data_IF_088171050673
#
_entry.id   IF_088171050673
#
_cell.length_a   1.000
_cell.length_b   1.000
_cell.length_c   1.000
_cell.angle_alpha   90.00
_cell.angle_beta   90.00
_cell.angle_gamma   90.00
#
_symmetry.space_group_name_H-M   'P 1'
#
loop_
_entity.id
_entity.type
_entity.pdbx_description
1 polymer ?
#
# COMPACT_ATOMS: atom_id res chain seq x y z
N UNK A 1 -10.97 -10.08 -10.36
CA UNK A 1 -9.76 -9.89 -9.93
C UNK A 1 -9.03 -11.06 -10.12
N UNK A 2 -7.89 -11.63 -10.75
CA UNK A 2 -7.26 -12.74 -11.18
C UNK A 2 -6.04 -12.63 -10.15
N UNK A 3 -5.76 -12.68 -9.49
CA UNK A 3 -4.38 -12.56 -8.35
C UNK A 3 -3.82 -14.15 -8.82
N UNK A 4 -2.46 -13.95 -9.75
CA UNK A 4 -1.56 -14.97 -10.09
C UNK A 4 -0.23 -14.80 -9.32
N UNK A 5 0.16 -15.18 -8.44
CA UNK A 5 1.11 -15.43 -7.25
C UNK A 5 2.16 -15.87 -8.97
N UNK A 6 3.12 -14.57 -9.27
CA UNK A 6 4.14 -14.68 -10.31
C UNK A 6 5.54 -14.96 -9.76
N UNK A 7 5.56 -14.89 -8.53
CA UNK A 7 6.37 -15.56 -7.44
C UNK A 7 7.13 -16.88 -7.51
N UNK A 8 5.19 -17.82 -7.78
CA UNK A 8 5.64 -19.13 -7.55
C UNK A 8 5.90 -19.85 -8.50
N UNK A 9 5.63 -19.05 -9.93
CA UNK A 9 6.55 -19.29 -11.17
C UNK A 9 7.87 -19.43 -11.52
N UNK A 10 8.52 -20.27 -11.78
CA UNK A 10 9.89 -20.28 -12.48
C UNK A 10 9.84 -20.18 -13.85
N UNK A 11 10.44 -18.63 -14.40
CA UNK A 11 10.45 -18.85 -15.73
C UNK A 11 11.04 -19.99 -16.60
N UNK A 12 11.73 -20.64 -16.26
CA UNK A 12 12.40 -22.02 -16.39
C UNK A 12 11.06 -23.22 -17.19
N UNK A 13 9.93 -23.15 -16.15
CA UNK A 13 9.36 -24.12 -16.61
C UNK A 13 8.37 -24.31 -18.31
N UNK A 14 8.73 -25.13 -18.57
CA UNK A 14 8.41 -25.56 -19.89
C UNK A 14 6.58 -25.33 -20.13
N UNK A 15 6.21 -25.12 -19.39
CA UNK A 15 4.62 -24.97 -19.74
C UNK A 15 4.48 -24.06 -21.20
N UNK A 16 4.14 -24.56 -22.38
CA UNK A 16 3.90 -24.10 -23.74
C UNK A 16 2.31 -23.44 -23.18
N UNK A 17 1.56 -23.67 -22.82
CA UNK A 17 -0.09 -23.32 -22.71
C UNK A 17 0.13 -21.92 -21.62
N UNK A 18 0.68 -21.81 -20.72
CA UNK A 18 0.88 -21.15 -19.87
C UNK A 18 1.86 -19.96 -19.72
N UNK A 19 2.73 -20.14 -20.39
CA UNK A 19 3.78 -18.90 -20.99
C UNK A 19 2.92 -17.56 -21.83
N UNK A 20 2.52 -17.77 -22.38
CA UNK A 20 1.34 -17.12 -23.03
C UNK A 20 0.56 -16.00 -22.28
N UNK A 21 -0.12 -16.95 -21.64
CA UNK A 21 -0.53 -16.18 -20.19
C UNK A 21 0.27 -15.31 -19.15
N UNK A 22 1.06 -15.78 -19.14
CA UNK A 22 2.40 -15.45 -18.03
C UNK A 22 2.83 -13.56 -18.54
N UNK A 23 2.92 -13.52 -19.91
CA UNK A 23 3.84 -12.97 -21.01
C UNK A 23 2.45 -11.79 -20.82
N UNK A 24 0.83 -12.22 -20.68
CA UNK A 24 0.20 -11.14 -20.98
C UNK A 24 -0.03 -10.43 -19.40
N UNK A 25 -0.16 -11.26 -18.67
CA UNK A 25 -0.21 -10.33 -17.12
C UNK A 25 1.19 -9.89 -16.85
N UNK A 26 1.86 -10.58 -17.58
CA UNK A 26 3.81 -9.51 -16.94
C UNK A 26 3.87 -8.42 -17.94
N UNK A 27 2.92 -7.87 -18.79
CA UNK A 27 3.11 -6.88 -19.89
C UNK A 27 4.62 -7.36 -20.66
N UNK A 28 4.59 -8.80 -20.98
CA UNK A 28 6.19 -8.62 -21.79
C UNK A 28 5.65 -9.20 -23.18
N UNK A 29 6.34 -9.07 -24.21
CA UNK A 29 5.80 -9.07 -25.14
C UNK A 29 5.81 -10.71 -25.71
N UNK A 30 4.80 -11.15 -26.51
CA UNK A 30 4.91 -12.51 -26.61
C UNK A 30 5.65 -13.13 -27.06
N UNK A 31 6.44 -14.26 -26.97
CA UNK A 31 7.59 -15.25 -27.49
C UNK A 31 6.83 -16.18 -28.37
N UNK A 32 5.40 -16.59 -28.01
CA UNK A 32 4.87 -17.67 -28.76
C UNK A 32 3.41 -16.97 -29.21
N UNK A 33 2.78 -17.32 -30.13
CA UNK A 33 1.44 -17.35 -30.73
C UNK A 33 0.53 -17.12 -29.41
N UNK A 34 -0.25 -16.49 -29.07
CA UNK A 34 -1.28 -16.09 -27.72
C UNK A 34 -2.29 -16.90 -28.37
N UNK A 35 -2.88 -17.53 -27.47
CA UNK A 35 -4.20 -18.05 -27.61
C UNK A 35 -5.77 -17.08 -28.10
N UNK A 36 -6.63 -17.22 -28.54
CA UNK A 36 -7.67 -16.03 -29.23
C UNK A 36 -8.55 -15.15 -27.96
N UNK A 37 -8.43 -16.01 -27.05
CA UNK A 37 -8.55 -15.36 -25.67
C UNK A 37 -7.79 -14.00 -25.33
N UNK A 38 -6.39 -14.64 -24.91
CA UNK A 38 -5.26 -13.37 -25.19
C UNK A 38 -5.24 -12.88 -25.81
N UNK A 39 -5.75 -12.82 -26.91
CA UNK A 39 -5.30 -11.59 -28.25
C UNK A 39 -6.32 -10.58 -28.07
N UNK A 40 -7.60 -11.28 -27.97
CA UNK A 40 -8.61 -10.39 -27.57
C UNK A 40 -8.96 -9.41 -26.34
N UNK A 41 -8.26 -10.43 -25.38
CA UNK A 41 -8.05 -9.81 -23.92
C UNK A 41 -7.09 -8.81 -24.54
N UNK A 42 -5.79 -8.54 -24.87
CA UNK A 42 -4.64 -7.45 -25.65
C UNK A 42 -5.33 -6.66 -26.13
N UNK A 43 -6.50 -6.56 -27.26
CA UNK A 43 -7.23 -5.86 -28.08
C UNK A 43 -8.25 -5.02 -27.44
N UNK A 44 -8.69 -5.58 -25.91
CA UNK A 44 -9.26 -4.73 -25.04
C UNK A 44 -8.51 -3.85 -24.40
N UNK A 45 -7.40 -3.88 -23.94
CA UNK A 45 -6.14 -3.23 -23.20
C UNK A 45 -5.45 -2.19 -24.24
N UNK A 46 -5.74 -2.61 -25.70
CA UNK A 46 -5.14 -1.32 -26.16
C UNK A 46 -5.85 -0.47 -26.39
N UNK A 47 -5.26 1.03 -25.78
CA UNK A 47 -5.12 2.16 -25.58
C UNK A 47 -6.10 2.67 -26.79
N UNK A 48 -5.22 2.64 -28.05
CA UNK A 48 -5.60 3.35 -29.05
C UNK A 48 -7.19 2.79 -29.69
N UNK A 49 -7.39 1.79 -29.01
CA UNK A 49 -9.31 1.33 -29.51
C UNK A 49 -9.91 1.84 -29.12
N UNK A 50 -9.90 2.33 -27.79
CA UNK A 50 -10.51 3.13 -26.80
C UNK A 50 -11.68 4.34 -27.63
N UNK A 51 -12.57 3.93 -27.28
CA UNK A 51 -13.59 5.35 -27.05
C UNK A 51 -13.19 6.41 -26.38
N UNK A 52 -13.50 8.03 -26.70
CA UNK A 52 -13.28 8.76 -26.49
C UNK A 52 -14.10 8.92 -24.78
N UNK A 53 -14.98 8.20 -24.67
CA UNK A 53 -16.28 8.01 -23.33
C UNK A 53 -15.01 7.20 -22.63
N UNK A 54 -15.05 6.07 -22.94
CA UNK A 54 -13.69 4.98 -22.06
C UNK A 54 -12.86 5.48 -21.42
N UNK A 55 -11.99 5.92 -22.48
CA UNK A 55 -10.72 7.01 -22.06
C UNK A 55 -10.73 8.28 -20.96
N UNK A 56 -12.43 8.87 -21.47
CA UNK A 56 -12.50 9.78 -20.06
C UNK A 56 -12.92 8.94 -18.83
N UNK A 57 -13.49 7.85 -18.61
CA UNK A 57 -13.85 7.37 -17.50
C UNK A 57 -12.88 6.53 -16.67
N UNK A 58 -11.92 6.03 -17.44
CA UNK A 58 -10.86 4.96 -17.00
C UNK A 58 -9.69 6.39 -16.40
N UNK A 59 -9.46 7.14 -16.89
CA UNK A 59 -8.53 7.98 -16.46
C UNK A 59 -8.98 9.03 -15.46
N UNK A 60 -10.17 9.64 -15.04
CA UNK A 60 -10.85 10.56 -14.27
C UNK A 60 -11.45 9.45 -13.05
N UNK A 61 -12.30 8.89 -13.10
CA UNK A 61 -12.91 7.89 -11.72
C UNK A 61 -11.41 7.15 -11.26
N UNK A 62 -11.12 5.89 -11.84
CA UNK A 62 -9.81 5.63 -11.14
C UNK A 62 -9.02 5.97 -10.64
N UNK A 63 -8.45 7.23 -11.40
CA UNK A 63 -7.56 8.22 -10.42
C UNK A 63 -7.85 8.82 -9.40
N UNK A 64 -9.62 9.33 -9.09
CA UNK A 64 -9.62 9.92 -8.30
C UNK A 64 -10.12 8.59 -7.37
N UNK A 65 -10.39 7.25 -7.18
CA UNK A 65 -10.71 6.11 -6.40
C UNK A 65 -9.29 5.73 -5.74
N UNK A 66 -8.43 5.62 -6.66
CA UNK A 66 -6.99 5.13 -5.86
C UNK A 66 -6.50 6.53 -5.12
N UNK A 67 -6.73 7.72 -5.24
CA UNK A 67 -6.31 8.94 -4.98
C UNK A 67 -6.92 8.69 -3.68
N UNK A 68 -8.32 8.22 -3.52
CA UNK A 68 -9.12 8.45 -2.08
C UNK A 68 -8.77 7.63 -1.32
N UNK A 69 -8.34 6.22 -1.40
CA UNK A 69 -7.89 4.94 -1.19
C UNK A 69 -6.42 5.04 -0.45
N UNK A 70 -5.54 6.24 -1.57
CA UNK A 70 -4.47 6.10 -0.79
C UNK A 70 -4.36 7.13 0.25
N UNK A 71 -5.07 8.58 0.18
CA UNK A 71 -5.36 9.28 1.11
C UNK A 71 -5.73 8.70 2.60
N UNK A 72 -6.83 7.75 2.44
CA UNK A 72 -7.18 6.79 3.64
C UNK A 72 -6.23 5.99 4.65
N UNK A 73 -5.50 5.74 3.72
CA UNK A 73 -4.27 4.67 4.20
C UNK A 73 -3.58 5.70 4.97
N UNK A 74 -3.13 6.86 4.17
CA UNK A 74 -2.27 7.70 4.83
C UNK A 74 -2.95 8.10 6.21
N UNK A 75 -4.09 8.57 5.70
CA UNK A 75 -4.65 8.88 7.54
C UNK A 75 -4.80 8.09 8.39
N UNK A 76 -5.18 7.20 8.39
CA UNK A 76 -4.94 5.86 9.28
C UNK A 76 -3.39 5.67 9.66
N UNK A 77 -2.93 5.39 8.41
CA UNK A 77 -1.08 5.08 9.27
C UNK A 77 -0.76 5.88 10.27
N UNK A 78 -1.29 7.75 10.16
CA UNK A 78 -0.82 8.83 10.73
C UNK A 78 -1.79 8.66 11.41
N UNK A 79 -2.91 7.82 11.77
CA UNK A 79 -3.81 8.07 12.99
C UNK A 79 -3.08 7.30 13.95
N UNK A 80 -3.33 5.92 13.88
CA UNK A 80 -1.82 4.61 14.68
C UNK A 80 -0.48 5.05 15.35
N UNK A 81 -0.04 6.04 14.17
CA UNK A 81 1.57 6.83 14.59
C UNK A 81 0.69 7.31 15.95
N UNK A 82 0.36 8.69 15.74
CA UNK A 82 0.32 9.70 16.31
C UNK A 82 -0.44 8.99 18.30
N UNK A 83 -1.43 7.95 17.59
CA UNK A 83 -2.34 7.26 18.51
C UNK A 83 -1.00 6.47 19.64
N UNK A 84 -0.54 5.90 19.29
CA UNK A 84 0.76 5.21 19.79
C UNK A 84 1.18 6.00 20.51
N UNK A 85 1.86 6.83 20.32
CA UNK A 85 2.92 8.36 20.46
C UNK A 85 2.55 8.34 21.80
N UNK A 86 0.97 9.07 21.45
CA UNK A 86 -0.08 9.35 22.53
C UNK A 86 -0.02 8.94 23.61
N UNK A 87 -0.89 7.52 23.41
CA UNK A 87 -0.71 6.68 24.16
C UNK A 87 0.48 6.19 25.26
N UNK A 88 1.46 6.02 24.37
CA UNK A 88 2.66 5.86 25.19
C UNK A 88 3.02 7.64 26.18
N UNK A 89 3.20 8.16 26.15
CA UNK A 89 3.35 9.52 27.02
C UNK A 89 1.91 9.57 27.65
N UNK A 90 0.91 9.39 27.93
CA UNK A 90 -0.20 9.06 28.65
C UNK A 90 0.00 8.40 30.15
N UNK A 91 0.59 6.69 29.02
CA UNK A 91 1.35 5.45 30.20
C UNK A 91 2.40 6.25 31.27
N UNK A 92 3.47 6.88 30.52
CA UNK A 92 4.42 7.54 31.30
C UNK A 92 3.91 8.28 32.00
N UNK A 93 3.07 9.41 31.79
CA UNK A 93 2.79 10.02 32.78
C UNK A 93 1.48 9.70 34.05
N UNK A 94 1.23 9.10 33.64
CA UNK A 94 0.48 8.33 34.65
C UNK A 94 1.19 7.10 35.60
N UNK A 95 2.32 6.34 35.28
CA UNK A 95 3.07 6.04 36.18
C UNK A 95 4.10 6.88 36.54
N UNK A 96 4.22 8.36 36.31
CA UNK A 96 5.25 8.98 36.95
C UNK A 96 4.05 9.70 38.82
N UNK A 97 2.83 10.45 37.93
CA UNK A 97 1.63 10.10 38.85
C UNK A 97 1.56 9.21 39.76
N UNK A 98 1.76 8.22 39.78
CA UNK A 98 1.54 7.15 40.79
C UNK A 98 3.06 6.80 41.41
N UNK A 99 4.16 7.67 41.37
CA UNK A 99 5.29 7.07 41.42
C UNK A 99 6.07 6.28 41.62
N UNK A 100 5.93 5.57 40.70
CA UNK A 100 6.01 4.31 40.17
C UNK A 100 7.75 4.86 38.91
N UNK A 101 7.92 5.73 38.79
CA UNK A 101 8.86 6.55 38.17
C UNK A 101 8.95 7.84 38.20
N UNK A 102 10.07 8.02 38.18
CA UNK A 102 10.35 9.51 38.20
C UNK A 102 10.52 10.36 37.30
N UNK A 103 10.37 11.74 36.92
CA UNK A 103 9.72 12.66 35.66
C UNK A 103 11.67 12.43 34.89
N UNK A 104 12.86 12.30 35.09
CA UNK A 104 13.63 11.92 34.32
C UNK A 104 14.20 11.09 33.51
N UNK A 105 13.68 9.71 34.04
CA UNK A 105 13.66 8.33 33.44
C UNK A 105 12.47 8.15 32.30
N UNK A 106 11.41 9.24 32.85
CA UNK A 106 10.42 9.24 31.68
C UNK A 106 10.51 9.98 30.82
N UNK A 107 11.24 11.47 30.60
CA UNK A 107 11.55 12.28 29.86
C UNK A 107 12.56 11.75 28.61
N UNK A 108 13.68 11.07 29.42
CA UNK A 108 14.52 10.34 28.42
C UNK A 108 14.15 9.20 27.27
N UNK A 109 13.23 8.54 28.07
CA UNK A 109 12.66 7.30 27.31
C UNK A 109 11.61 8.00 25.91
N UNK A 110 11.17 9.32 26.16
CA UNK A 110 10.34 9.90 25.36
C UNK A 110 11.10 10.53 24.40
N UNK A 111 12.44 10.76 24.75
CA UNK A 111 13.53 12.01 24.12
C UNK A 111 12.93 13.27 24.17
N UNK A 112 12.54 14.04 25.25
CA UNK A 112 11.90 15.08 25.63
C UNK A 112 12.78 15.50 26.99
N UNK A 113 12.88 17.08 26.79
CA UNK A 113 13.64 17.62 28.31
C UNK A 113 12.87 17.20 29.38
N UNK A 114 13.11 17.11 30.49
CA UNK A 114 12.38 17.07 31.85
C UNK A 114 11.44 18.41 32.31
N UNK A 115 11.51 19.43 31.65
CA UNK A 115 10.75 20.91 31.62
C UNK A 115 9.40 20.88 31.02
N UNK A 116 10.03 19.98 29.72
CA UNK A 116 8.72 19.65 29.12
C UNK A 116 7.85 18.29 29.60
N UNK A 117 8.14 17.50 29.82
CA UNK A 117 7.77 16.26 30.03
C UNK A 117 7.09 16.79 31.81
N UNK A 118 7.81 18.07 32.97
CA UNK A 118 6.84 18.69 33.78
C UNK A 118 6.03 19.75 33.49
N UNK A 119 6.01 19.87 32.34
CA UNK A 119 4.60 20.85 31.86
C UNK A 119 3.34 20.06 31.59
N UNK A 120 3.69 19.01 31.32
CA UNK A 120 2.31 17.99 30.93
C UNK A 120 2.01 17.49 32.30
N UNK A 121 2.50 17.34 33.24
CA UNK A 121 2.67 16.60 34.24
C UNK A 121 1.29 17.13 35.66
#
# INVERSE_FOLDING_TARGET
>A
MAFLELKKYRETSKDEVRKPWLEFFGNKPFTQEPERAISQADQLLDYKSWSEEDRKMFSQLHMREEQALLAQDYALEQAEEKGLERGKLFAFLDMVRQGLLTSEIASRQLGMTVAEFEALL
#
